data_IF_627968488210
#
_entry.id   IF_627968488210
#
_cell.length_a   1.000
_cell.length_b   1.000
_cell.length_c   1.000
_cell.angle_alpha   90.00
_cell.angle_beta   90.00
_cell.angle_gamma   90.00
#
_symmetry.space_group_name_H-M   'P 1'
#
loop_
_entity.id
_entity.type
_entity.pdbx_description
1 polymer ?
#
# COMPACT_ATOMS: atom_id res chain seq x y z
N UNK A 1 -41.22 61.79 -31.03
CA UNK A 1 -41.81 60.81 -30.11
C UNK A 1 -40.09 59.52 -30.50
N UNK A 2 -39.15 59.54 -29.94
CA UNK A 2 -38.20 59.05 -30.11
C UNK A 2 -37.65 58.20 -29.11
N UNK A 3 -38.23 56.41 -29.12
CA UNK A 3 -37.80 55.37 -28.37
C UNK A 3 -36.70 55.06 -28.59
N UNK A 4 -36.04 55.14 -27.53
CA UNK A 4 -34.54 54.53 -27.52
C UNK A 4 -34.77 53.27 -26.94
N UNK A 5 -34.28 52.06 -27.60
CA UNK A 5 -34.60 50.89 -27.20
C UNK A 5 -33.03 50.18 -26.57
N UNK A 6 -32.87 49.78 -25.47
CA UNK A 6 -31.66 49.72 -25.09
C UNK A 6 -31.51 48.09 -24.74
N UNK A 7 -30.26 47.53 -24.97
CA UNK A 7 -30.76 46.53 -25.47
C UNK A 7 -29.30 45.87 -24.01
N UNK A 8 -30.25 45.16 -23.20
CA UNK A 8 -29.43 44.90 -22.13
C UNK A 8 -28.04 43.27 -22.25
N UNK A 9 -27.19 43.04 -22.78
CA UNK A 9 -26.26 42.58 -22.58
C UNK A 9 -26.06 41.64 -21.24
N UNK A 10 -26.72 40.41 -21.02
CA UNK A 10 -26.26 39.35 -19.31
C UNK A 10 -24.93 38.67 -20.14
N UNK A 11 -24.06 39.42 -19.87
CA UNK A 11 -23.04 38.29 -19.66
C UNK A 11 -23.12 36.86 -18.56
N UNK A 12 -23.61 36.03 -19.14
CA UNK A 12 -22.69 34.86 -18.59
C UNK A 12 -21.40 34.47 -17.66
N UNK A 13 -21.03 34.85 -16.96
CA UNK A 13 -19.67 34.35 -16.39
C UNK A 13 -19.66 32.90 -15.88
N UNK A 14 -19.54 32.25 -16.63
CA UNK A 14 -19.22 30.08 -16.34
C UNK A 14 -18.30 30.57 -15.78
N UNK A 15 -18.46 30.37 -14.62
CA UNK A 15 -17.26 30.08 -13.41
C UNK A 15 -17.13 28.69 -13.53
N UNK A 16 -16.38 28.04 -14.24
CA UNK A 16 -15.66 26.86 -14.08
C UNK A 16 -14.84 26.04 -12.77
N UNK A 17 -15.92 25.86 -12.07
CA UNK A 17 -15.30 24.89 -10.60
C UNK A 17 -14.33 23.79 -11.11
N UNK A 18 -13.32 23.94 -10.96
CA UNK A 18 -12.04 23.25 -10.94
C UNK A 18 -12.23 22.04 -9.71
N UNK A 19 -12.64 21.30 -10.06
CA UNK A 19 -12.34 20.05 -9.04
C UNK A 19 -11.61 19.95 -8.31
N UNK A 20 -10.97 20.30 -7.50
CA UNK A 20 -9.62 20.67 -7.09
C UNK A 20 -9.70 18.55 -6.45
N UNK A 21 -8.56 18.22 -7.19
CA UNK A 21 -8.21 16.74 -6.95
C UNK A 21 -7.66 16.45 -5.49
N UNK A 22 -8.96 15.66 -4.65
CA UNK A 22 -8.47 16.10 -3.07
C UNK A 22 -7.79 14.63 -2.60
N UNK A 23 -6.89 14.81 -1.54
CA UNK A 23 -6.19 13.90 -1.22
C UNK A 23 -6.83 12.74 -0.85
N UNK A 24 -6.82 11.89 -0.80
CA UNK A 24 -7.38 10.81 -0.56
C UNK A 24 -6.45 10.01 1.02
N UNK A 25 -6.94 10.26 2.15
CA UNK A 25 -6.59 9.13 3.69
C UNK A 25 -7.18 8.58 3.57
N UNK A 26 -5.43 7.02 3.31
CA UNK A 26 -6.65 5.42 4.19
C UNK A 26 -5.84 5.38 5.24
N UNK A 27 -4.95 5.56 5.40
CA UNK A 27 -4.19 4.98 6.73
C UNK A 27 -3.80 6.45 7.36
N UNK A 28 -4.73 7.31 7.64
CA UNK A 28 -4.33 8.42 8.71
C UNK A 28 -5.00 8.26 9.80
N UNK A 29 -4.06 8.12 11.31
CA UNK A 29 -4.37 7.65 12.46
C UNK A 29 -4.13 8.76 13.28
N UNK A 30 -5.13 9.26 14.23
CA UNK A 30 -5.09 10.17 14.97
C UNK A 30 -5.75 10.55 16.72
N UNK A 31 -5.43 8.79 16.82
CA UNK A 31 -5.82 8.64 18.29
C UNK A 31 -4.83 6.84 18.94
N UNK A 32 -4.20 6.78 19.54
CA UNK A 32 -4.02 5.89 19.76
C UNK A 32 -5.12 4.90 20.20
N UNK A 33 -4.66 3.43 20.09
CA UNK A 33 -5.84 2.13 20.58
C UNK A 33 -5.34 1.01 20.20
N UNK A 34 -5.68 -0.02 21.09
CA UNK A 34 -4.99 -1.27 21.11
C UNK A 34 -5.64 -2.19 19.97
N UNK A 35 -6.59 -1.85 19.34
CA UNK A 35 -7.24 -2.08 18.14
C UNK A 35 -7.40 -0.99 16.67
N UNK A 36 -6.74 -1.51 15.49
CA UNK A 36 -6.66 -0.92 14.31
C UNK A 36 -8.39 -0.21 14.11
N UNK A 37 -9.00 0.73 13.54
CA UNK A 37 -9.94 1.09 13.54
C UNK A 37 -10.83 0.48 12.08
N UNK A 38 -11.86 0.42 12.08
CA UNK A 38 -12.57 0.18 11.03
C UNK A 38 -12.12 1.34 10.26
N UNK A 39 -11.83 0.66 8.61
CA UNK A 39 -12.17 -0.49 7.90
C UNK A 39 -10.72 -1.14 8.07
N UNK A 40 -9.52 -1.38 8.91
CA UNK A 40 -8.71 -1.94 8.73
C UNK A 40 -8.83 -3.38 9.50
N UNK A 41 -8.98 -4.41 9.38
CA UNK A 41 -8.81 -5.41 9.46
C UNK A 41 -7.87 -6.44 9.47
N UNK A 42 -7.71 -7.44 10.29
CA UNK A 42 -6.31 -8.85 10.65
C UNK A 42 -6.89 -9.27 9.84
N UNK A 43 -6.07 -9.47 8.88
CA UNK A 43 -6.17 -10.96 7.52
C UNK A 43 -5.02 -12.23 7.81
N UNK A 44 -5.45 -13.53 8.18
CA UNK A 44 -4.70 -14.37 8.23
C UNK A 44 -4.86 -15.34 7.02
N UNK A 45 -3.43 -15.83 6.57
CA UNK A 45 -3.68 -17.01 5.69
C UNK A 45 -3.80 -18.39 5.97
N UNK A 46 -3.17 -18.78 7.04
CA UNK A 46 -2.98 -19.79 7.86
C UNK A 46 -3.16 -19.38 9.49
N UNK A 47 -4.26 -20.31 10.13
CA UNK A 47 -4.55 -19.96 11.18
C UNK A 47 -3.71 -21.20 12.11
N UNK A 48 -2.83 -21.93 11.76
CA UNK A 48 -1.70 -23.02 12.29
C UNK A 48 -0.74 -21.36 12.48
N UNK A 49 -0.23 -20.89 12.00
CA UNK A 49 0.50 -19.49 12.34
C UNK A 49 -0.16 -18.57 12.93
N UNK A 50 0.95 -17.81 14.17
CA UNK A 50 0.46 -17.24 14.90
C UNK A 50 0.18 -15.92 14.00
N UNK A 51 -0.72 -14.69 14.46
CA UNK A 51 -0.74 -13.36 13.53
C UNK A 51 -0.24 -12.51 14.32
N UNK A 52 0.39 -11.79 12.94
CA UNK A 52 1.27 -10.22 13.78
C UNK A 52 -0.08 -9.80 14.13
N UNK A 53 0.65 -8.64 15.76
CA UNK A 53 -0.09 -8.09 16.45
C UNK A 53 -0.16 -6.70 15.98
N UNK A 54 -1.51 -5.90 15.72
CA UNK A 54 -1.39 -4.73 15.55
C UNK A 54 -1.95 -3.86 16.31
N UNK A 55 -1.49 -2.22 16.30
CA UNK A 55 -2.03 -1.49 17.45
C UNK A 55 -2.12 -0.44 16.98
N UNK A 56 -2.50 1.34 17.79
CA UNK A 56 -2.34 2.19 17.30
C UNK A 56 -1.68 3.27 18.20
N UNK A 57 -0.63 3.42 17.92
CA UNK A 57 0.52 3.88 19.30
C UNK A 57 0.97 5.42 18.77
N UNK A 58 1.81 6.40 19.85
CA UNK A 58 1.97 7.33 19.33
C UNK A 58 3.74 6.56 19.48
N UNK A 59 4.79 7.26 18.06
CA UNK A 59 6.12 6.44 18.16
C UNK A 59 6.86 7.71 17.61
N UNK A 60 7.37 7.87 18.51
CA UNK A 60 8.52 9.50 18.13
C UNK A 60 7.63 10.82 17.45
N UNK A 61 6.32 10.86 18.63
CA UNK A 61 5.38 12.21 17.68
C UNK A 61 4.66 11.91 16.49
N UNK A 62 5.05 10.40 16.24
CA UNK A 62 3.74 9.65 14.84
C UNK A 62 2.81 8.67 15.91
N UNK A 63 1.77 9.51 15.24
CA UNK A 63 0.48 8.68 15.54
C UNK A 63 0.63 7.51 14.49
N UNK A 64 0.55 5.96 14.61
CA UNK A 64 0.87 4.98 13.56
C UNK A 64 0.40 3.71 14.40
N UNK A 65 -0.23 2.61 12.98
CA UNK A 65 0.39 1.62 13.42
C UNK A 65 1.37 0.34 13.09
N UNK A 66 1.57 0.22 14.52
CA UNK A 66 2.30 -0.72 15.46
C UNK A 66 2.46 -2.42 14.69
N UNK A 67 2.96 -3.04 14.27
CA UNK A 67 3.47 -4.15 13.60
C UNK A 67 4.67 -4.71 14.43
N UNK A 68 3.80 -5.73 15.18
CA UNK A 68 5.12 -6.70 15.68
C UNK A 68 4.68 -8.09 15.95
N UNK A 69 5.75 -8.77 14.76
CA UNK A 69 6.10 -10.19 14.36
C UNK A 69 6.56 -10.82 14.73
N UNK A 70 6.26 -12.10 15.74
CA UNK A 70 7.23 -13.19 16.23
C UNK A 70 7.06 -13.92 15.89
N UNK A 71 7.63 -15.25 14.96
CA UNK A 71 7.52 -15.80 14.08
C UNK A 71 6.00 -16.51 14.33
N UNK A 72 5.91 -15.32 13.41
CA UNK A 72 3.97 -14.99 12.85
C UNK A 72 3.70 -14.50 11.87
N UNK A 73 2.49 -14.54 11.37
CA UNK A 73 2.33 -13.71 9.70
C UNK A 73 0.61 -13.08 9.90
N UNK A 74 0.21 -12.17 9.71
CA UNK A 74 -1.09 -11.70 9.22
C UNK A 74 -0.59 -10.28 8.76
N UNK A 75 -1.55 -9.96 7.75
CA UNK A 75 -1.74 -8.87 7.20
C UNK A 75 -2.75 -7.59 7.70
N UNK A 76 -2.50 -6.18 8.30
CA UNK A 76 -3.61 -5.46 8.69
C UNK A 76 -3.99 -4.80 7.25
N UNK A 77 -5.03 -5.15 6.84
CA UNK A 77 -5.92 -4.91 5.40
C UNK A 77 -6.78 -3.97 5.24
N UNK A 78 -7.18 -3.20 4.38
CA UNK A 78 -8.30 -2.47 4.30
C UNK A 78 -8.99 -2.86 2.41
N UNK A 79 -10.16 -2.70 2.42
CA UNK A 79 -10.49 -2.47 1.26
C UNK A 79 -10.08 -0.46 0.01
N UNK A 80 -9.72 -0.79 -0.56
CA UNK A 80 -8.97 0.10 -1.42
C UNK A 80 -10.10 0.37 -2.58
N UNK A 81 -10.46 2.01 -2.62
CA UNK A 81 -11.14 2.16 -3.50
C UNK A 81 -10.64 3.43 -4.20
N UNK A 82 -9.63 3.52 -5.27
CA UNK A 82 -9.02 4.89 -5.53
C UNK A 82 -9.35 5.10 -7.01
N UNK A 83 -9.22 6.03 -7.44
CA UNK A 83 -9.17 6.82 -8.75
C UNK A 83 -7.70 6.71 -9.09
N UNK A 84 -6.74 5.84 -9.80
CA UNK A 84 -5.22 6.11 -9.89
C UNK A 84 -5.14 6.98 -10.98
N UNK A 85 -6.15 7.10 -11.84
CA UNK A 85 -6.03 8.00 -13.26
C UNK A 85 -5.85 9.48 -12.69
N UNK A 86 -6.72 9.81 -11.33
CA UNK A 86 -6.61 10.89 -11.00
C UNK A 86 -5.28 11.13 -9.45
N UNK A 87 -5.27 10.31 -8.93
CA UNK A 87 -4.84 10.21 -7.79
C UNK A 87 -3.77 9.22 -7.66
N UNK A 88 -2.74 8.85 -8.77
CA UNK A 88 -1.74 7.21 -8.94
C UNK A 88 -0.47 7.72 -7.80
N UNK A 89 -0.31 8.50 -7.01
CA UNK A 89 0.95 8.51 -6.28
C UNK A 89 0.10 8.05 -4.72
N UNK A 90 0.82 6.81 -4.25
CA UNK A 90 0.97 6.40 -2.99
C UNK A 90 1.97 7.41 -2.24
N UNK A 91 1.68 7.64 -1.47
CA UNK A 91 2.87 8.64 0.06
C UNK A 91 2.14 7.75 0.91
N UNK A 92 3.37 7.24 1.87
CA UNK A 92 3.20 7.09 3.38
C UNK A 92 4.94 7.03 4.29
N UNK A 93 5.14 6.61 5.54
CA UNK A 93 5.88 6.84 5.87
C UNK A 93 6.01 5.33 7.07
N UNK A 94 6.98 5.06 7.51
CA UNK A 94 7.14 3.79 7.95
C UNK A 94 8.38 3.72 8.46
N UNK A 95 8.67 2.61 9.23
CA UNK A 95 9.71 2.62 10.18
C UNK A 95 9.56 1.06 10.67
N UNK A 96 11.58 0.73 10.52
CA UNK A 96 11.90 -0.49 11.16
C UNK A 96 12.59 -0.84 12.36
N UNK A 97 12.30 -1.24 13.64
CA UNK A 97 13.43 -1.27 14.28
C UNK A 97 15.17 -1.75 14.01
N UNK A 98 14.92 -3.04 13.58
CA UNK A 98 15.69 -3.73 13.06
C UNK A 98 15.67 -4.17 11.36
N UNK A 99 16.55 -4.60 10.79
CA UNK A 99 15.84 -5.50 9.55
C UNK A 99 15.85 -7.37 10.06
N UNK A 100 15.71 -8.16 9.75
CA UNK A 100 15.31 -9.58 9.49
C UNK A 100 17.24 -9.87 9.00
N UNK A 101 17.57 -10.77 9.83
CA UNK A 101 19.15 -11.70 9.35
C UNK A 101 19.16 -12.66 8.42
N UNK A 102 18.17 -13.68 8.00
CA UNK A 102 17.62 -14.65 7.31
C UNK A 102 17.18 -14.64 6.49
N UNK A 103 16.27 -13.51 6.19
CA UNK A 103 15.39 -13.67 4.95
C UNK A 103 16.00 -13.30 3.83
N UNK A 104 15.27 -14.25 2.90
CA UNK A 104 15.82 -14.07 1.92
C UNK A 104 14.45 -13.80 0.38
N UNK A 105 14.32 -12.98 0.01
CA UNK A 105 12.86 -13.37 -1.07
C UNK A 105 12.96 -14.12 -2.01
N UNK A 106 14.02 -14.51 -2.19
CA UNK A 106 14.36 -15.33 -3.80
C UNK A 106 13.87 -16.79 -3.13
N UNK A 107 13.43 -17.27 -1.98
CA UNK A 107 13.55 -18.57 -1.53
C UNK A 107 11.92 -18.59 -0.41
N UNK A 108 11.25 -19.72 -0.56
CA UNK A 108 10.03 -19.45 0.16
C UNK A 108 10.27 -19.91 2.03
N UNK A 109 11.70 -20.21 2.13
CA UNK A 109 11.42 -20.01 3.80
C UNK A 109 12.26 -18.96 4.25
N UNK A 110 12.49 -18.14 3.26
CA UNK A 110 13.27 -16.60 3.52
C UNK A 110 12.35 -15.48 2.98
N UNK A 111 11.24 -15.83 2.80
CA UNK A 111 10.19 -15.26 2.55
C UNK A 111 8.94 -14.15 3.39
N UNK A 112 10.02 -13.16 4.17
CA UNK A 112 10.01 -12.89 5.83
C UNK A 112 10.63 -11.36 5.28
N UNK A 113 10.21 -10.35 5.89
CA UNK A 113 9.95 -8.97 5.63
C UNK A 113 9.38 -8.01 7.05
N UNK A 114 10.88 -7.21 7.88
CA UNK A 114 10.81 -6.38 8.40
C UNK A 114 9.22 -5.73 8.56
N UNK A 115 9.10 -4.66 7.13
CA UNK A 115 7.88 -4.10 7.29
C UNK A 115 7.32 -4.30 5.18
N UNK A 116 6.34 -3.96 5.02
CA UNK A 116 5.64 -3.96 4.22
C UNK A 116 4.34 -3.54 3.34
N UNK A 117 4.27 -3.05 2.93
CA UNK A 117 3.18 -1.76 1.88
C UNK A 117 2.92 -2.77 1.13
N UNK A 118 1.36 -3.71 0.93
CA UNK A 118 1.07 -4.13 -0.35
C UNK A 118 -0.04 -3.94 -0.65
N UNK A 119 -0.41 -3.43 -2.07
CA UNK A 119 -1.47 -3.01 -2.75
C UNK A 119 -1.88 -4.43 -3.54
N UNK A 120 -3.22 -5.04 -3.48
CA UNK A 120 -3.73 -5.78 -4.38
C UNK A 120 -4.69 -5.25 -5.54
N UNK A 121 -4.70 -5.76 -6.87
CA UNK A 121 -5.38 -5.28 -7.79
C UNK A 121 -6.35 -6.13 -8.65
N UNK A 122 -7.49 -5.85 -9.41
CA UNK A 122 -8.19 -6.12 -10.54
C UNK A 122 -7.06 -6.27 -11.61
N UNK A 123 -7.02 -6.71 -12.71
CA UNK A 123 -6.42 -6.82 -14.05
C UNK A 123 -7.56 -6.78 -14.80
N UNK A 124 -7.05 -5.52 -16.21
CA UNK A 124 -7.81 -6.30 -17.17
C UNK A 124 -7.95 -7.69 -18.17
N UNK A 125 -9.34 -7.75 -17.90
CA UNK A 125 -9.32 -9.40 -18.33
C UNK A 125 -8.68 -9.84 -19.51
N UNK A 126 -8.78 -8.88 -20.57
CA UNK A 126 -7.60 -8.75 -21.63
C UNK A 126 -5.98 -9.40 -21.49
N UNK A 127 -5.64 -8.81 -20.14
CA UNK A 127 -4.49 -8.98 -19.96
C UNK A 127 -4.23 -10.65 -19.09
N UNK A 128 -4.75 -11.50 -18.80
CA UNK A 128 -4.97 -12.36 -17.93
C UNK A 128 -4.99 -13.79 -19.22
N UNK A 129 -3.89 -14.60 -18.94
CA UNK A 129 -4.72 -15.68 -20.12
C UNK A 129 -5.44 -16.65 -19.52
N UNK A 130 -6.02 -17.27 -20.10
CA UNK A 130 -6.91 -18.45 -20.50
C UNK A 130 -6.14 -19.27 -18.99
N UNK A 131 -5.36 -19.71 -18.81
CA UNK A 131 -4.82 -20.86 -17.47
C UNK A 131 -4.76 -19.97 -16.40
N UNK A 132 -4.36 -19.03 -16.38
CA UNK A 132 -4.40 -18.02 -14.79
C UNK A 132 -5.69 -17.79 -14.39
N UNK A 133 -6.86 -17.43 -15.76
CA UNK A 133 -8.10 -17.41 -14.95
C UNK A 133 -8.72 -18.40 -14.62
N UNK A 134 -8.52 -19.73 -15.02
CA UNK A 134 -8.52 -20.65 -14.40
C UNK A 134 -8.21 -20.78 -13.02
N UNK A 135 -7.01 -20.79 -12.35
CA UNK A 135 -5.93 -20.92 -11.41
C UNK A 135 -6.55 -20.29 -10.43
N UNK A 136 -7.28 -18.63 -10.96
CA UNK A 136 -7.74 -17.62 -9.99
C UNK A 136 -9.11 -18.06 -9.71
N UNK A 137 -9.69 -18.35 -10.99
CA UNK A 137 -11.24 -18.84 -10.01
C UNK A 137 -11.57 -20.02 -9.41
N UNK A 138 -10.63 -21.03 -9.55
CA UNK A 138 -10.24 -22.21 -8.53
C UNK A 138 -9.84 -21.54 -7.03
N UNK A 139 -8.85 -20.28 -6.74
CA UNK A 139 -8.74 -19.63 -5.96
C UNK A 139 -9.95 -19.02 -5.29
N UNK A 140 -10.25 -18.08 -5.95
CA UNK A 140 -11.60 -17.89 -5.36
C UNK A 140 -12.30 -18.56 -4.99
N UNK A 141 -12.55 -19.75 -5.52
CA UNK A 141 -13.25 -20.52 -4.87
C UNK A 141 -13.23 -21.32 -3.30
N UNK A 142 -12.47 -21.32 -3.44
CA UNK A 142 -11.41 -21.63 -2.08
C UNK A 142 -11.40 -20.87 -1.21
N UNK A 143 -10.70 -19.68 -1.42
CA UNK A 143 -10.19 -18.38 -0.34
C UNK A 143 -11.64 -17.57 -0.76
N UNK A 144 -12.36 -17.33 -1.23
CA UNK A 144 -13.12 -16.19 -1.75
C UNK A 144 -12.87 -14.66 -2.73
N UNK A 145 -13.87 -14.27 -2.82
CA UNK A 145 -13.78 -13.46 -3.95
C UNK A 145 -12.71 -12.24 -3.66
N UNK A 146 -12.24 -12.27 -2.58
CA UNK A 146 -11.28 -11.01 -2.29
C UNK A 146 -9.81 -11.39 -2.77
N UNK A 147 -9.14 -12.47 -3.18
CA UNK A 147 -8.57 -13.27 -4.27
C UNK A 147 -7.88 -11.74 -5.26
N UNK A 148 -6.72 -11.21 -5.28
CA UNK A 148 -6.50 -10.65 -6.58
C UNK A 148 -6.21 -11.15 -7.51
N UNK A 149 -5.98 -10.43 -8.63
CA UNK A 149 -5.48 -10.83 -10.10
C UNK A 149 -3.58 -10.73 -9.86
N UNK A 150 -3.48 -9.26 -9.01
CA UNK A 150 -1.97 -9.02 -8.97
C UNK A 150 -1.64 -8.15 -7.71
N UNK A 151 -0.88 -8.47 -7.16
CA UNK A 151 -0.19 -7.34 -6.17
C UNK A 151 1.29 -6.53 -6.40
N UNK A 152 1.11 -5.70 -5.75
CA UNK A 152 2.36 -4.83 -5.71
C UNK A 152 3.18 -4.75 -4.48
N UNK A 153 3.93 -5.29 -3.67
CA UNK A 153 4.72 -5.80 -2.50
C UNK A 153 5.76 -4.38 -2.62
N UNK A 154 5.50 -3.71 -2.03
CA UNK A 154 7.24 -2.45 -1.52
C UNK A 154 7.28 -3.04 0.05
N UNK A 155 8.67 -3.50 0.00
CA UNK A 155 9.35 -4.08 0.73
C UNK A 155 10.98 -3.26 1.90
N UNK A 156 10.97 -3.33 3.27
CA UNK A 156 11.85 -2.86 3.62
C UNK A 156 13.12 -4.23 3.90
N UNK A 157 13.97 -4.41 3.01
CA UNK A 157 14.81 -5.58 2.51
C UNK A 157 16.29 -5.49 3.48
N UNK A 158 16.79 -6.77 3.62
CA UNK A 158 17.99 -6.98 4.33
C UNK A 158 19.01 -7.31 3.80
N UNK A 159 18.68 -7.13 2.23
CA UNK A 159 20.47 -7.99 1.51
C UNK A 159 20.00 -7.77 0.03
N UNK A 160 18.75 -7.28 -0.48
CA UNK A 160 18.32 -7.19 -2.09
C UNK A 160 19.10 -5.44 -1.57
N UNK A 161 19.47 -4.58 -2.69
CA UNK A 161 19.44 -3.54 -2.89
C UNK A 161 18.71 -2.55 -3.55
N UNK A 162 18.17 -1.39 -3.12
CA UNK A 162 17.24 -0.50 -3.53
C UNK A 162 16.79 -0.86 -5.04
N UNK A 163 15.93 -0.57 -5.11
CA UNK A 163 15.86 -0.79 -6.74
C UNK A 163 15.28 -2.09 -7.37
N UNK A 164 15.62 -3.39 -6.51
CA UNK A 164 15.51 -4.86 -6.71
C UNK A 164 13.90 -4.81 -6.85
N UNK A 165 13.73 -5.34 -8.30
CA UNK A 165 11.91 -6.18 -8.48
C UNK A 165 11.97 -7.36 -9.12
N UNK A 166 11.55 -8.45 -8.22
CA UNK A 166 10.98 -9.54 -8.54
C UNK A 166 9.93 -10.15 -8.13
N UNK A 167 9.43 -11.45 -8.88
CA UNK A 167 8.10 -11.79 -8.22
C UNK A 167 8.57 -13.12 -6.95
N UNK A 168 6.95 -12.69 -6.15
CA UNK A 168 7.21 -13.17 -4.48
C UNK A 168 7.65 -14.86 -4.94
N UNK A 169 8.18 -15.44 -4.26
CA UNK A 169 8.72 -17.00 -4.12
C UNK A 169 7.67 -18.25 -3.85
N UNK A 170 6.26 -17.31 -3.69
CA UNK A 170 5.07 -18.23 -4.37
C UNK A 170 4.68 -17.87 -5.15
N UNK A 171 4.45 -16.47 -5.44
CA UNK A 171 3.63 -16.84 -6.86
C UNK A 171 4.37 -15.32 -7.85
N UNK A 172 4.14 -16.06 -9.42
CA UNK A 172 4.89 -14.51 -10.16
C UNK A 172 3.78 -13.28 -10.04
N UNK A 173 2.26 -13.16 -9.56
CA UNK A 173 1.68 -12.60 -9.21
C UNK A 173 1.48 -11.63 -8.67
N UNK A 174 2.29 -11.65 -7.98
CA UNK A 174 3.15 -10.72 -6.68
C UNK A 174 4.57 -10.07 -6.92
N UNK A 175 4.76 -8.97 -7.31
CA UNK A 175 5.76 -8.27 -7.74
C UNK A 175 6.49 -7.70 -6.37
N UNK A 176 7.65 -8.12 -5.91
CA UNK A 176 8.46 -7.52 -5.12
C UNK A 176 9.15 -6.47 -5.34
N UNK A 177 9.23 -4.86 -4.56
CA UNK A 177 9.78 -3.83 -4.90
C UNK A 177 10.61 -3.61 -3.56
N UNK A 178 11.51 -3.38 -3.66
CA UNK A 178 12.53 -2.94 -2.10
C UNK A 178 12.75 -1.42 -2.73
N UNK A 179 12.18 -0.88 -1.93
CA UNK A 179 12.57 0.39 -1.59
C UNK A 179 13.14 0.94 -0.36
N UNK A 180 13.89 0.08 0.47
CA UNK A 180 14.40 0.12 1.61
C UNK A 180 15.59 -0.69 1.72
N UNK A 181 16.95 -0.93 2.15
CA UNK A 181 17.93 -2.38 2.35
C UNK A 181 19.00 -2.08 3.68
N UNK A 182 18.84 -3.18 4.03
CA UNK A 182 19.43 -2.99 5.44
C UNK A 182 19.45 -2.00 6.84
N UNK A 183 19.84 -1.67 7.62
CA UNK A 183 20.14 -1.27 8.66
C UNK A 183 20.30 0.00 9.05
N UNK A 184 20.64 0.71 7.87
CA UNK A 184 21.31 1.66 7.70
C UNK A 184 20.16 3.38 8.59
N UNK A 185 19.26 2.83 7.86
CA UNK A 185 18.06 4.01 8.23
C UNK A 185 17.29 3.27 9.40
N UNK A 186 17.37 1.94 9.49
CA UNK A 186 16.48 1.24 11.06
C UNK A 186 16.51 2.30 12.68
N UNK A 187 15.56 2.37 12.95
CA UNK A 187 15.13 3.37 14.12
C UNK A 187 14.96 4.72 13.47
N UNK A 188 14.58 5.02 12.26
CA UNK A 188 13.99 6.36 12.02
C UNK A 188 12.71 6.10 11.07
N UNK A 189 11.86 7.35 11.22
CA UNK A 189 10.89 7.48 10.40
C UNK A 189 11.35 7.46 8.73
N UNK A 190 10.97 7.07 7.81
CA UNK A 190 11.37 6.97 6.86
C UNK A 190 10.18 7.80 5.35
N UNK A 191 10.31 7.99 4.58
CA UNK A 191 9.12 8.53 3.79
C UNK A 191 9.77 7.98 2.51
N UNK A 192 8.19 7.73 1.87
CA UNK A 192 8.23 7.26 0.72
C UNK A 192 6.81 7.69 -0.06
N UNK A 193 7.39 7.88 -1.69
CA UNK A 193 6.79 8.75 -2.60
C UNK A 193 7.25 7.29 -3.78
N UNK A 194 5.50 6.51 -4.14
CA UNK A 194 5.60 5.77 -5.35
C UNK A 194 4.34 6.31 -6.30
N UNK A 195 4.47 6.13 -7.52
CA UNK A 195 3.42 6.28 -8.62
C UNK A 195 2.82 4.75 -9.27
N UNK A 196 1.71 4.55 -8.30
CA UNK A 196 1.40 3.51 -8.18
C UNK A 196 1.31 3.03 -9.68
N UNK A 197 0.43 3.57 -10.79
CA UNK A 197 0.63 3.35 -12.51
C UNK A 197 1.49 2.60 -13.57
N UNK A 198 2.73 3.73 -12.69
CA UNK A 198 3.98 3.64 -13.30
C UNK A 198 4.28 1.38 -13.04
N UNK A 199 4.64 2.18 -11.24
CA UNK A 199 5.01 0.62 -10.68
C UNK A 199 4.25 -0.61 -11.32
N UNK A 200 2.85 -0.29 -11.94
CA UNK A 200 1.79 -1.70 -12.62
C UNK A 200 2.25 -1.69 -13.62
N UNK A 201 2.89 -0.65 -14.28
CA UNK A 201 2.89 -0.80 -15.71
C UNK A 201 4.32 -1.91 -15.81
N UNK A 202 5.20 -1.78 -15.14
CA UNK A 202 6.50 -2.36 -14.80
C UNK A 202 6.68 -3.89 -14.44
N UNK A 203 5.73 -4.16 -13.36
CA UNK A 203 5.16 -5.11 -12.64
C UNK A 203 4.66 -6.37 -13.72
N UNK A 204 3.26 -5.50 -14.46
CA UNK A 204 2.51 -6.48 -15.16
C UNK A 204 2.40 -5.77 -16.13
N UNK A 205 3.13 -5.10 -17.02
CA UNK A 205 2.69 -4.75 -18.48
C UNK A 205 1.70 -3.86 -18.81
N UNK A 206 1.20 -3.62 -17.25
CA UNK A 206 -0.26 -2.52 -17.96
C UNK A 206 -0.25 -1.75 -16.65
N UNK A 207 -0.49 -0.33 -17.04
CA UNK A 207 -1.19 0.64 -16.05
C UNK A 207 -2.83 0.67 -15.69
N UNK A 208 -3.49 0.09 -16.40
CA UNK A 208 -4.88 -0.12 -16.27
C UNK A 208 -5.14 -1.41 -15.15
N UNK A 209 -5.33 -0.39 -14.28
CA UNK A 209 -5.25 -1.63 -12.92
C UNK A 209 -6.27 -0.86 -12.27
N UNK A 210 -6.92 -1.89 -11.49
CA UNK A 210 -7.83 -1.25 -9.92
C UNK A 210 -7.60 -1.50 -8.80
N UNK A 211 -7.27 -1.08 -8.75
CA UNK A 211 -6.88 -1.24 -6.51
C UNK A 211 -8.19 -1.61 -5.80
N UNK A 212 -8.04 -3.13 -5.20
CA UNK A 212 -8.85 -3.30 -4.45
C UNK A 212 -8.69 -3.33 -2.67
N UNK A 213 -7.33 -3.43 -2.50
CA UNK A 213 -7.15 -3.60 -1.07
C UNK A 213 -5.59 -2.96 -0.82
N UNK A 214 -5.25 -2.42 0.21
CA UNK A 214 -4.02 -1.49 0.93
C UNK A 214 -3.89 -2.84 2.09
N UNK A 215 -2.58 -3.01 2.21
CA UNK A 215 -1.98 -3.96 3.41
C UNK A 215 -0.35 -3.32 4.01
N UNK A 216 -0.73 -3.62 5.02
CA UNK A 216 0.77 -2.91 5.70
C UNK A 216 0.89 -4.55 6.49
N UNK A 217 2.46 -5.17 6.69
CA UNK A 217 2.95 -5.95 7.55
C UNK A 217 3.71 -6.05 8.34
N UNK A 218 4.60 -6.93 8.80
CA UNK A 218 5.54 -7.50 9.36
C UNK A 218 5.05 -9.22 9.43
N UNK A 219 6.56 -9.72 9.29
CA UNK A 219 6.08 -11.16 8.94
C UNK A 219 7.48 -11.62 9.20
N UNK A 220 7.46 -12.71 10.14
CA UNK A 220 8.60 -13.52 10.93
C UNK A 220 8.53 -15.28 10.32
N UNK A 221 7.44 -15.39 9.67
CA UNK A 221 6.82 -17.03 10.40
C UNK A 221 8.28 -18.03 9.69
N UNK A 222 8.43 -17.57 8.68
CA UNK A 222 9.48 -18.44 7.53
C UNK A 222 10.82 -18.37 8.56
N UNK A 223 11.05 -17.14 8.72
CA UNK A 223 12.77 -17.38 9.81
C UNK A 223 12.66 -17.68 10.79
N UNK A 224 11.68 -17.27 11.63
CA UNK A 224 11.47 -17.48 13.30
C UNK A 224 11.69 -16.35 14.22
N UNK A 225 12.11 -15.44 13.29
CA UNK A 225 12.72 -14.03 13.52
C UNK A 225 11.66 -12.91 14.72
N UNK A 226 11.82 -12.07 15.13
CA UNK A 226 11.12 -10.94 15.42
C UNK A 226 11.42 -9.64 14.38
N UNK A 227 10.25 -8.99 14.50
CA UNK A 227 10.13 -7.82 13.60
C UNK A 227 9.20 -6.88 14.30
N UNK A 228 9.91 -5.63 14.20
CA UNK A 228 8.70 -4.34 15.15
C UNK A 228 9.13 -3.53 14.08
N UNK A 229 7.70 -2.94 13.49
CA UNK A 229 7.82 -1.80 12.64
C UNK A 229 6.33 -0.65 12.75
N UNK A 230 6.83 0.50 12.15
CA UNK A 230 5.22 0.98 11.97
C UNK A 230 5.09 1.81 10.54
N UNK A 231 4.10 2.18 10.47
CA UNK A 231 3.04 2.69 9.25
C UNK A 231 2.73 3.46 9.56
N UNK A 232 2.69 4.95 8.77
CA UNK A 232 1.56 6.50 9.24
C UNK A 232 1.44 7.04 8.18
N UNK A 233 0.11 7.49 7.94
CA UNK A 233 -0.36 8.75 6.56
C UNK A 233 0.05 7.97 5.11
N UNK A 234 -0.60 6.83 5.02
CA UNK A 234 -0.80 6.43 4.15
C UNK A 234 -2.22 7.37 2.93
N UNK A 235 -1.27 7.95 2.19
CA UNK A 235 -2.69 8.20 1.42
C UNK A 235 -2.28 8.79 0.20
N UNK A 236 -3.08 9.28 -1.12
CA UNK A 236 -3.12 8.81 -2.42
C UNK A 236 -3.12 10.34 -2.56
N UNK A 237 -2.09 11.07 -3.72
CA UNK A 237 -2.12 12.42 -4.24
C UNK A 237 -2.06 12.01 -5.93
N UNK A 238 -2.54 13.34 -6.52
CA UNK A 238 -2.23 13.76 -7.64
C UNK A 238 -0.79 13.72 -8.03
N UNK A 239 -0.38 13.74 -9.75
CA UNK A 239 0.84 13.32 -9.64
C UNK A 239 1.94 14.46 -9.50
N UNK A 240 1.53 16.05 -9.96
CA UNK A 240 2.04 17.10 -9.41
C UNK A 240 2.22 17.56 -7.75
N UNK A 241 1.16 17.11 -7.09
CA UNK A 241 0.77 17.00 -5.63
C UNK A 241 2.49 16.21 -4.84
N UNK A 242 2.73 17.22 -4.10
CA UNK A 242 3.71 16.27 -3.18
C UNK A 242 3.04 15.97 -1.46
N UNK A 243 4.44 14.82 -1.05
CA UNK A 243 3.22 14.01 -0.16
C UNK A 243 3.55 14.75 1.12
N UNK A 244 2.33 14.79 1.42
CA UNK A 244 2.48 15.87 2.81
C UNK A 244 2.41 15.00 4.01
N UNK A 245 3.15 15.00 5.33
CA UNK A 245 3.70 14.36 6.83
C UNK A 245 3.56 15.30 7.58
N UNK A 246 2.77 15.51 8.79
CA UNK A 246 2.37 16.00 9.53
C UNK A 246 4.15 16.07 10.28
N UNK A 247 4.49 17.42 10.14
CA UNK A 247 5.47 17.17 11.21
C UNK A 247 5.91 16.94 12.09
N UNK A 248 6.88 15.88 12.66
CA UNK A 248 7.44 15.48 14.02
C UNK A 248 7.64 16.41 15.01
N UNK A 249 6.80 16.80 15.64
CA UNK A 249 7.30 17.75 17.02
C UNK A 249 8.63 16.87 18.02
N UNK A 250 9.84 17.26 17.38
CA UNK A 250 10.78 17.53 18.25
C UNK A 250 10.87 17.83 19.23
#
# INVERSE_FOLDING_TARGET
>A
MHNKWVAAVLSLLCTSVLAQDTVNYVGHFVAVSTTPPFPWQVIRFDKRIPPTQYQIISWDGVIAVEAEANASMALLARPLSVNLTRTPILCWQWRVDTTLKTADMATKSGDDYAARVYLAFLLPSETIDLFTKFKLKLARSLYGNHVPDAALNYVWDNRYPVGTQRSNAYTERTQMMVLRSGPKLAGVWVTERRNILTDAMLAFGTDRVSPTQLAVAADTDNTGEHAHSGFADLHFVPSDTKCDFPSIKQ
#
